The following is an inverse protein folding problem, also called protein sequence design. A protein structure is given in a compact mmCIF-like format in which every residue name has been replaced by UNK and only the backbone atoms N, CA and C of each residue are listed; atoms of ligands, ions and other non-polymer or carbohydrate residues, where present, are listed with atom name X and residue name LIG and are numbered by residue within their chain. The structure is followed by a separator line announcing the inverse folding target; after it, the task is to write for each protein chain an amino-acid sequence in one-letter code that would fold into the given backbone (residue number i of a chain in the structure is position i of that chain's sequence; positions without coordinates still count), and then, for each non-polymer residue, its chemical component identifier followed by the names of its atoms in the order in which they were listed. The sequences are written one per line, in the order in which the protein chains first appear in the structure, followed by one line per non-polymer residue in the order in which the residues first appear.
data_IF_729035990168
#
_entry.id   IF_729035990168
#
_cell.length_a   1.000
_cell.length_b   1.000
_cell.length_c   1.000
_cell.angle_alpha   90.00
_cell.angle_beta   90.00
_cell.angle_gamma   90.00
#
_symmetry.space_group_name_H-M   'P 1'
#
loop_
_entity.id
_entity.type
_entity.pdbx_description
1 polymer ?
#
# COMPACT_ATOMS: atom_id res chain seq x y z
N UNK A 1 -18.50 -24.38 10.92
CA UNK A 1 -17.41 -24.51 12.22
C UNK A 1 -17.31 -22.76 12.54
N UNK A 2 -17.52 -22.35 14.01
CA UNK A 2 -17.63 -21.17 13.97
C UNK A 2 -16.40 -20.64 13.98
N UNK A 3 -16.10 -19.51 13.05
CA UNK A 3 -14.81 -18.75 13.14
C UNK A 3 -15.08 -17.52 13.97
N UNK A 4 -14.49 -17.59 15.12
CA UNK A 4 -14.63 -16.81 16.14
C UNK A 4 -13.79 -15.46 15.49
N UNK A 5 -14.12 -14.27 15.98
CA UNK A 5 -13.92 -13.08 15.33
C UNK A 5 -12.95 -12.61 15.94
N UNK A 6 -11.46 -12.57 15.92
CA UNK A 6 -10.36 -12.11 16.53
C UNK A 6 -10.29 -10.32 16.70
N UNK A 7 -10.84 -9.70 15.35
CA UNK A 7 -10.89 -8.49 15.60
C UNK A 7 -11.96 -7.82 16.43
N UNK A 8 -13.28 -8.28 16.20
CA UNK A 8 -14.41 -8.23 16.76
C UNK A 8 -14.42 -8.06 18.66
N UNK A 9 -13.15 -8.85 19.08
CA UNK A 9 -12.98 -9.22 20.29
C UNK A 9 -12.11 -7.95 21.01
N UNK A 10 -10.91 -7.83 19.86
CA UNK A 10 -9.91 -6.61 20.10
C UNK A 10 -10.73 -4.79 20.30
N UNK A 11 -11.77 -4.58 19.58
CA UNK A 11 -12.36 -3.51 19.44
C UNK A 11 -13.51 -3.46 20.59
N UNK A 12 -14.32 -4.70 20.75
CA UNK A 12 -15.08 -4.97 22.17
C UNK A 12 -14.68 -4.58 23.30
N UNK A 13 -13.25 -5.53 23.27
CA UNK A 13 -12.37 -5.62 24.71
C UNK A 13 -12.20 -3.71 25.19
N UNK A 14 -11.90 -3.13 24.50
CA UNK A 14 -10.89 -1.55 24.70
C UNK A 14 -12.44 -0.72 25.22
N UNK A 15 -13.45 -1.09 24.65
CA UNK A 15 -14.84 -0.06 24.99
C UNK A 15 -15.28 -0.33 26.09
N UNK A 16 -15.50 -2.28 26.54
CA UNK A 16 -16.09 -2.17 27.52
C UNK A 16 -14.99 -2.48 28.87
N UNK A 17 -13.68 -2.29 29.24
CA UNK A 17 -12.66 -2.46 30.50
C UNK A 17 -13.20 -0.71 31.12
N UNK A 18 -13.89 0.54 30.23
CA UNK A 18 -13.88 1.92 30.32
C UNK A 18 -14.93 2.45 31.17
N UNK A 19 -16.03 1.42 31.66
CA UNK A 19 -17.46 2.03 31.79
C UNK A 19 -18.07 1.02 33.11
N UNK A 20 -17.98 -0.53 33.10
CA UNK A 20 -18.32 -1.39 34.19
C UNK A 20 -17.68 -1.60 35.44
N UNK A 21 -17.28 -0.93 36.66
CA UNK A 21 -16.97 -1.05 37.78
C UNK A 21 -18.01 -0.14 39.00
N UNK A 22 -19.13 -1.45 39.33
CA UNK A 22 -19.96 -0.74 40.26
C UNK A 22 -20.10 -1.71 40.77
N UNK A 23 -19.77 -2.34 41.94
CA UNK A 23 -20.12 -3.27 43.16
C UNK A 23 -19.86 -4.99 42.87
N UNK A 24 -19.60 -5.70 43.48
CA UNK A 24 -18.73 -6.11 45.08
C UNK A 24 -18.65 -7.56 45.37
N UNK A 25 -17.93 -7.25 46.41
CA UNK A 25 -17.20 -8.75 47.08
C UNK A 25 -16.34 -9.72 46.48
N UNK A 26 -15.75 -10.18 47.84
CA UNK A 26 -14.43 -11.22 47.85
C UNK A 26 -14.08 -12.33 46.82
N UNK A 27 -12.90 -12.27 47.08
CA UNK A 27 -12.21 -13.43 45.69
C UNK A 27 -10.92 -12.80 45.80
N UNK A 28 -9.72 -13.23 46.06
CA UNK A 28 -8.48 -13.01 45.43
C UNK A 28 -8.10 -12.07 44.59
N UNK A 29 -8.20 -11.02 44.42
CA UNK A 29 -8.87 -9.84 43.34
C UNK A 29 -7.61 -9.91 42.94
N UNK A 30 -6.72 -10.62 41.70
CA UNK A 30 -5.18 -9.81 41.28
C UNK A 30 -5.90 -7.90 41.01
N UNK A 31 -5.47 -7.19 41.72
CA UNK A 31 -5.70 -5.75 41.50
C UNK A 31 -5.98 -5.71 40.04
N UNK A 32 -6.61 -4.83 39.73
CA UNK A 32 -7.07 -4.39 38.29
C UNK A 32 -6.11 -3.69 37.87
N UNK A 33 -5.07 -4.23 36.40
CA UNK A 33 -3.85 -3.92 35.80
C UNK A 33 -3.78 -2.28 35.92
N UNK A 34 -2.65 -1.71 36.12
CA UNK A 34 -2.06 -0.65 36.47
C UNK A 34 -2.48 -0.14 34.68
N UNK A 35 -2.24 1.51 34.76
CA UNK A 35 -2.55 1.99 33.67
C UNK A 35 -1.19 1.60 32.83
N UNK A 36 -0.28 1.31 32.95
CA UNK A 36 1.33 0.75 32.21
C UNK A 36 1.31 -0.48 31.62
N UNK A 37 0.69 -0.85 32.89
CA UNK A 37 0.30 -2.49 32.50
C UNK A 37 -0.53 -2.90 30.89
N UNK A 38 -1.62 -1.99 31.23
CA UNK A 38 -2.80 -1.92 29.97
C UNK A 38 -1.88 -1.54 28.63
N UNK A 39 -0.98 -0.33 29.07
CA UNK A 39 -0.55 0.39 27.98
C UNK A 39 0.52 -0.82 27.16
N UNK A 40 1.48 -1.29 28.34
CA UNK A 40 1.77 -2.56 27.42
C UNK A 40 1.21 -4.11 26.88
N UNK A 41 0.26 -4.09 27.49
CA UNK A 41 -0.52 -5.12 26.97
C UNK A 41 -1.13 -5.08 25.13
N UNK A 42 -1.53 -3.74 25.02
CA UNK A 42 -2.09 -2.95 24.15
C UNK A 42 -0.70 -2.48 23.17
N UNK A 43 0.12 -2.22 23.58
CA UNK A 43 1.67 -2.20 22.19
C UNK A 43 2.13 -4.15 22.33
N UNK A 44 1.98 -4.91 22.73
CA UNK A 44 1.94 -5.68 22.55
C UNK A 44 1.31 -6.55 21.22
N UNK A 45 -0.19 -5.78 21.59
CA UNK A 45 -0.92 -6.52 21.00
C UNK A 45 -0.78 -5.65 19.52
N UNK A 46 -0.57 -4.56 19.59
CA UNK A 46 -0.35 -3.60 18.37
C UNK A 46 0.36 -3.96 17.45
N UNK A 47 2.28 -4.32 18.42
CA UNK A 47 2.75 -5.11 17.11
C UNK A 47 2.59 -6.54 16.63
N UNK A 48 1.95 -7.26 17.67
CA UNK A 48 1.57 -8.91 16.71
C UNK A 48 0.77 -8.12 15.61
N UNK A 49 -0.15 -7.34 15.75
CA UNK A 49 -1.08 -6.79 14.41
C UNK A 49 -0.29 -5.98 13.14
N UNK A 50 0.70 -6.10 13.76
CA UNK A 50 1.89 -4.77 12.56
C UNK A 50 2.55 -6.53 11.86
N UNK A 51 2.81 -7.26 12.81
CA UNK A 51 3.29 -8.36 12.15
C UNK A 51 2.55 -9.25 11.16
N UNK A 52 1.34 -9.36 12.12
CA UNK A 52 0.15 -10.01 10.79
C UNK A 52 -0.14 -9.55 9.72
N UNK A 53 -0.32 -7.79 9.95
CA UNK A 53 -0.16 -7.15 8.28
C UNK A 53 0.75 -7.30 7.46
N UNK A 54 2.04 -6.93 8.18
CA UNK A 54 3.40 -7.52 7.12
C UNK A 54 3.01 -8.90 6.03
N UNK A 55 2.74 -10.25 6.96
CA UNK A 55 2.77 -11.34 6.78
C UNK A 55 1.44 -10.92 5.94
N UNK A 56 0.44 -11.05 5.78
CA UNK A 56 -0.46 -11.02 5.11
C UNK A 56 -0.44 -10.11 3.38
N UNK A 57 0.84 -9.29 3.32
CA UNK A 57 1.30 -8.51 2.50
C UNK A 57 1.91 -9.32 1.35
N UNK A 58 2.89 -9.91 1.77
CA UNK A 58 4.39 -10.48 1.36
C UNK A 58 4.04 -12.29 1.47
N UNK A 59 3.06 -13.15 1.89
CA UNK A 59 2.23 -14.56 1.69
C UNK A 59 1.09 -14.07 0.92
N UNK A 60 0.53 -12.93 -0.08
CA UNK A 60 -0.21 -13.19 -0.95
C UNK A 60 0.27 -12.39 -2.07
N UNK A 61 -0.89 -12.64 -3.07
CA UNK A 61 -0.57 -11.86 -4.50
C UNK A 61 -1.92 -10.74 -4.60
N UNK A 62 -1.44 -10.14 -5.37
CA UNK A 62 -2.12 -8.48 -5.14
C UNK A 62 -2.39 -7.91 -6.54
N UNK A 63 -3.99 -7.47 -6.64
CA UNK A 63 -4.02 -6.66 -8.29
C UNK A 63 -4.35 -5.32 -7.74
N UNK A 64 -4.04 -4.15 -8.26
CA UNK A 64 -4.80 -3.11 -8.23
C UNK A 64 -6.13 -3.01 -8.82
N UNK A 65 -7.54 -2.66 -8.02
CA UNK A 65 -8.64 -2.57 -8.18
C UNK A 65 -8.89 -0.94 -8.27
N UNK A 66 -7.70 -0.11 -8.14
CA UNK A 66 -8.07 1.50 -8.25
C UNK A 66 -6.85 2.49 -7.17
N UNK A 67 -7.22 3.43 -8.07
CA UNK A 67 -6.26 4.00 -7.05
C UNK A 67 -6.64 5.47 -7.06
N UNK A 68 -7.24 5.98 -5.45
CA UNK A 68 -7.74 6.76 -5.22
C UNK A 68 -7.43 8.10 -4.83
N UNK A 69 -7.12 9.41 -5.48
CA UNK A 69 -6.64 10.16 -5.70
C UNK A 69 -6.77 11.39 -4.54
N UNK A 70 -6.46 11.83 -3.25
CA UNK A 70 -6.65 12.88 -2.71
C UNK A 70 -7.44 14.27 -3.17
N UNK A 71 -8.30 14.48 -2.28
CA UNK A 71 -9.45 15.83 -2.77
C UNK A 71 -8.20 16.91 -3.17
N UNK A 72 -6.92 17.36 -2.55
CA UNK A 72 -6.54 17.92 -2.96
C UNK A 72 -5.28 18.06 -4.30
N UNK A 73 -5.21 16.57 -4.64
CA UNK A 73 -4.59 16.46 -5.97
C UNK A 73 -5.70 16.51 -7.18
N UNK A 74 -7.12 15.99 -6.80
CA UNK A 74 -8.45 16.39 -7.66
C UNK A 74 -8.05 17.79 -8.01
N UNK A 75 -8.03 18.41 -7.28
CA UNK A 75 -8.04 20.46 -7.08
C UNK A 75 -7.11 20.40 -8.01
N UNK A 76 -6.12 20.31 -7.92
CA UNK A 76 -4.40 20.54 -8.48
C UNK A 76 -4.61 20.27 -9.91
N UNK A 77 -5.05 18.62 -10.05
CA UNK A 77 -5.25 18.21 -11.60
C UNK A 77 -6.38 19.56 -12.20
N UNK A 78 -7.40 20.02 -12.17
CA UNK A 78 -7.87 20.72 -12.85
C UNK A 78 -7.24 21.90 -12.41
N UNK A 79 -6.30 22.52 -12.17
CA UNK A 79 -5.69 23.99 -12.05
C UNK A 79 -4.53 24.09 -13.14
N UNK A 80 -3.47 24.99 -13.16
CA UNK A 80 -2.87 25.22 -14.28
C UNK A 80 -1.74 24.39 -14.02
N UNK A 81 -1.57 23.74 -15.88
CA UNK A 81 -0.80 22.49 -15.78
C UNK A 81 0.74 22.88 -15.40
N UNK A 82 1.59 23.83 -15.09
CA UNK A 82 2.55 24.16 -14.68
C UNK A 82 3.45 24.04 -13.17
N UNK A 83 4.29 23.35 -12.79
CA UNK A 83 4.80 22.94 -11.80
C UNK A 83 4.39 21.72 -11.21
N UNK A 84 3.84 21.76 -9.94
CA UNK A 84 3.11 20.48 -8.98
C UNK A 84 2.25 19.94 -9.61
N UNK A 85 1.08 20.87 -9.78
CA UNK A 85 -0.08 20.10 -11.09
C UNK A 85 0.32 19.59 -11.98
N UNK A 86 0.92 19.76 -12.91
CA UNK A 86 1.24 18.48 -13.64
C UNK A 86 1.53 17.20 -13.20
N UNK A 87 2.54 16.80 -11.78
CA UNK A 87 2.72 15.50 -11.42
C UNK A 87 1.27 15.29 -11.09
N UNK A 88 0.18 15.90 -10.16
CA UNK A 88 -0.88 15.52 -10.33
C UNK A 88 -1.70 15.02 -10.90
N UNK A 89 -1.86 15.46 -12.48
CA UNK A 89 -2.60 14.89 -13.36
C UNK A 89 -2.14 13.46 -13.83
N UNK A 90 -0.95 13.74 -14.37
CA UNK A 90 0.39 12.57 -14.64
C UNK A 90 0.03 11.25 -13.79
N UNK A 91 0.00 11.22 -12.49
CA UNK A 91 -0.15 10.28 -11.30
C UNK A 91 -1.24 9.33 -11.81
N UNK A 92 -2.13 10.46 -11.58
CA UNK A 92 -4.05 9.68 -11.77
C UNK A 92 -3.95 9.30 -13.39
N UNK A 93 -3.39 9.71 -13.98
CA UNK A 93 -3.43 9.17 -15.60
C UNK A 93 -2.92 7.97 -15.52
N UNK A 94 -1.57 7.84 -15.04
CA UNK A 94 -0.91 6.71 -15.62
C UNK A 94 -1.89 5.23 -14.27
N UNK A 95 -2.39 6.15 -13.48
CA UNK A 95 -3.08 5.41 -12.74
C UNK A 95 -4.13 4.56 -13.12
N UNK A 96 -4.97 5.13 -13.82
CA UNK A 96 -6.10 4.93 -14.56
C UNK A 96 -5.74 3.87 -16.13
N UNK A 97 -4.38 4.65 -16.68
CA UNK A 97 -4.19 4.04 -17.87
C UNK A 97 -3.67 2.32 -17.37
N UNK A 98 -2.74 1.92 -16.20
CA UNK A 98 -2.58 0.81 -16.06
C UNK A 98 -3.47 -0.10 -15.56
N UNK A 99 -4.61 0.07 -15.76
CA UNK A 99 -5.90 -0.55 -14.71
C UNK A 99 -6.22 -1.98 -16.00
N UNK A 100 -6.52 -1.59 -17.52
CA UNK A 100 -6.16 -2.86 -18.32
C UNK A 100 -5.23 -3.78 -18.58
N UNK A 101 -3.79 -3.42 -17.69
CA UNK A 101 -2.84 -4.58 -17.94
C UNK A 101 -3.19 -5.67 -17.06
N UNK A 102 -4.14 -5.89 -15.82
CA UNK A 102 -5.10 -6.79 -14.76
C UNK A 102 -3.63 -7.10 -14.32
N UNK A 103 -2.65 -6.96 -14.01
CA UNK A 103 -1.10 -7.29 -13.41
C UNK A 103 -1.32 -7.48 -12.13
N UNK A 104 -0.55 -8.30 -11.45
CA UNK A 104 -0.56 -9.41 -10.79
C UNK A 104 1.34 -9.02 -9.62
N UNK A 105 1.47 -8.50 -9.02
CA UNK A 105 2.08 -8.45 -7.81
C UNK A 105 2.35 -9.34 -6.90
N UNK A 106 3.64 -10.21 -6.81
CA UNK A 106 3.84 -10.91 -5.82
C UNK A 106 5.14 -10.55 -4.95
N UNK A 107 5.49 -11.49 -4.18
CA UNK A 107 6.30 -11.16 -3.31
C UNK A 107 7.48 -12.44 -2.95
N UNK A 108 8.54 -12.54 -3.42
CA UNK A 108 9.24 -13.55 -3.32
C UNK A 108 10.60 -12.99 -2.14
N UNK A 109 10.73 -14.39 -1.48
CA UNK A 109 11.63 -14.50 -0.09
C UNK A 109 13.36 -14.30 -0.42
N UNK A 110 14.08 -13.71 -0.21
CA UNK A 110 15.58 -13.71 -0.61
C UNK A 110 16.07 -12.98 0.75
N UNK A 111 16.85 -13.90 1.33
CA UNK A 111 17.28 -13.82 2.92
C UNK A 111 16.08 -13.05 3.64
N UNK A 112 16.80 -12.04 4.49
CA UNK A 112 15.91 -10.91 5.24
C UNK A 112 14.82 -9.89 4.73
N UNK A 113 14.54 -10.08 3.38
CA UNK A 113 14.07 -9.20 2.01
C UNK A 113 12.65 -10.13 1.51
N UNK A 114 12.20 -8.96 0.66
CA UNK A 114 10.81 -9.98 -0.19
C UNK A 114 11.15 -8.90 -1.54
N UNK A 115 11.53 -9.57 -2.84
CA UNK A 115 11.61 -8.68 -3.92
C UNK A 115 9.96 -9.06 -4.50
N UNK A 116 9.90 -7.36 -4.74
CA UNK A 116 8.53 -7.77 -5.41
C UNK A 116 8.65 -7.89 -7.09
N UNK A 117 7.81 -8.78 -7.37
CA UNK A 117 7.44 -9.12 -8.86
C UNK A 117 6.26 -8.97 -9.31
N UNK A 118 6.07 -8.28 -10.32
CA UNK A 118 5.00 -7.80 -10.64
C UNK A 118 4.46 -8.45 -12.39
N UNK A 119 4.00 -9.22 -12.57
CA UNK A 119 3.52 -10.40 -13.52
C UNK A 119 2.10 -9.55 -14.29
N UNK A 120 2.69 -9.54 -15.97
CA UNK A 120 1.27 -8.68 -16.62
C UNK A 120 1.48 -10.02 -17.59
N UNK A 121 -0.26 -10.44 -17.87
CA UNK A 121 -0.93 -11.93 -18.29
C UNK A 121 -0.76 -11.57 -20.00
N UNK A 122 -0.41 -10.51 -20.58
CA UNK A 122 -0.39 -10.26 -21.77
C UNK A 122 0.59 -10.48 -22.37
N UNK A 123 0.68 -10.86 -23.64
CA UNK A 123 2.06 -10.72 -24.34
C UNK A 123 1.89 -11.13 -25.56
N UNK A 124 2.91 -10.88 -26.48
CA UNK A 124 2.95 -10.55 -28.07
C UNK A 124 2.11 -9.25 -28.85
N UNK A 125 1.04 -9.50 -29.34
CA UNK A 125 0.31 -8.58 -30.28
C UNK A 125 -0.94 -7.80 -29.07
N UNK A 126 -1.26 -8.64 -28.13
CA UNK A 126 -1.95 -8.43 -26.98
C UNK A 126 -1.32 -7.30 -26.31
N UNK A 127 -0.14 -7.42 -26.00
CA UNK A 127 0.67 -6.68 -24.95
C UNK A 127 0.94 -5.36 -25.89
N UNK A 128 1.50 -5.42 -27.11
CA UNK A 128 1.72 -4.26 -27.60
C UNK A 128 0.65 -3.21 -27.55
N UNK A 129 -0.76 -3.75 -27.92
CA UNK A 129 -1.50 -3.08 -28.06
C UNK A 129 -1.88 -1.63 -26.58
N UNK A 130 -1.54 -2.87 -25.57
CA UNK A 130 -2.09 -2.24 -24.26
C UNK A 130 -0.97 -1.36 -24.30
N UNK A 131 -0.25 -1.28 -24.37
CA UNK A 131 1.39 -0.64 -24.36
C UNK A 131 0.93 0.75 -25.23
N UNK A 132 0.56 0.59 -26.69
CA UNK A 132 0.23 1.70 -27.11
C UNK A 132 -0.58 2.28 -26.54
N UNK A 133 -1.98 2.00 -26.29
CA UNK A 133 -2.91 2.42 -25.80
C UNK A 133 -2.55 3.31 -24.64
N UNK A 134 -1.69 2.55 -23.89
CA UNK A 134 -1.16 3.44 -22.65
C UNK A 134 -0.10 4.82 -22.93
N UNK A 135 0.40 4.50 -24.12
CA UNK A 135 1.31 5.23 -24.57
C UNK A 135 0.18 7.00 -25.13
N UNK A 136 -0.59 5.78 -26.24
CA UNK A 136 -1.48 7.34 -26.56
C UNK A 136 -2.07 8.00 -25.51
N UNK A 137 -2.90 7.50 -24.24
CA UNK A 137 -3.44 8.04 -23.47
C UNK A 137 -2.57 8.91 -22.29
N UNK A 138 -1.60 8.83 -22.40
CA UNK A 138 -0.22 9.61 -21.75
C UNK A 138 -0.03 10.83 -22.83
N UNK A 139 -0.18 10.78 -23.92
CA UNK A 139 0.18 11.39 -25.08
C UNK A 139 -0.36 11.24 -25.88
N UNK A 140 -1.14 12.11 -26.35
CA UNK A 140 -2.56 12.09 -27.22
C UNK A 140 -1.72 12.48 -28.59
N UNK A 141 -0.79 13.32 -28.59
CA UNK A 141 -0.08 13.53 -30.16
C UNK A 141 0.47 12.68 -30.87
N UNK A 142 0.61 11.42 -30.48
CA UNK A 142 0.90 10.11 -30.80
C UNK A 142 0.48 9.44 -31.05
N UNK A 143 -1.37 9.59 -30.64
CA UNK A 143 -2.24 7.89 -31.54
C UNK A 143 -1.78 8.31 -32.68
N UNK A 144 -1.91 9.77 -33.48
CA UNK A 144 -2.74 9.60 -35.09
C UNK A 144 -1.20 8.99 -35.75
N UNK A 145 -0.50 8.94 -34.73
CA UNK A 145 1.25 7.71 -35.56
C UNK A 145 0.41 6.39 -35.77
N UNK A 146 -0.13 5.95 -34.97
CA UNK A 146 -0.67 4.38 -34.81
C UNK A 146 0.66 3.59 -34.73
N UNK A 147 1.77 4.34 -33.64
CA UNK A 147 3.49 3.14 -33.44
C UNK A 147 3.78 3.89 -32.03
N UNK A 148 4.28 2.83 -31.60
CA UNK A 148 5.01 3.16 -30.57
C UNK A 148 6.23 3.72 -30.54
N UNK A 149 6.19 5.04 -29.61
CA UNK A 149 7.13 5.83 -30.00
C UNK A 149 8.81 5.65 -29.20
N UNK A 150 8.20 5.28 -27.92
CA UNK A 150 9.03 4.93 -27.05
C UNK A 150 9.03 3.20 -26.91
N UNK A 151 10.52 2.92 -26.44
CA UNK A 151 11.05 1.73 -26.26
C UNK A 151 9.48 0.61 -25.22
N UNK A 152 8.86 -0.03 -25.76
CA UNK A 152 8.11 -0.84 -25.26
C UNK A 152 8.44 -1.30 -24.01
N UNK A 153 9.71 -2.12 -23.52
CA UNK A 153 10.41 -1.99 -22.17
C UNK A 153 9.93 -1.18 -21.17
N UNK A 154 10.82 0.41 -21.51
CA UNK A 154 10.17 1.74 -21.13
C UNK A 154 9.03 1.51 -20.25
N UNK A 155 8.14 1.12 -21.08
CA UNK A 155 6.77 1.79 -21.17
C UNK A 155 6.49 0.65 -19.75
N UNK A 156 6.49 -0.67 -20.13
CA UNK A 156 6.19 -1.38 -19.47
C UNK A 156 6.56 -1.37 -17.90
N UNK A 157 7.78 -1.29 -18.08
CA UNK A 157 8.24 -0.62 -16.60
C UNK A 157 7.75 0.23 -15.60
N UNK A 158 7.31 1.38 -16.11
CA UNK A 158 6.52 2.64 -16.28
C UNK A 158 5.47 2.27 -15.62
N UNK A 159 4.26 0.97 -16.28
CA UNK A 159 3.42 0.46 -15.56
C UNK A 159 3.23 -0.53 -14.77
N UNK A 160 4.78 -1.34 -14.65
CA UNK A 160 4.79 -1.87 -13.22
C UNK A 160 4.75 -1.53 -12.02
N UNK A 161 5.57 0.07 -12.05
CA UNK A 161 5.78 0.92 -11.31
C UNK A 161 4.44 1.53 -10.42
N UNK A 162 3.57 1.54 -11.35
CA UNK A 162 2.21 2.47 -10.95
C UNK A 162 1.85 1.16 -9.39
N UNK A 163 2.09 -0.23 -9.72
CA UNK A 163 1.46 -1.27 -9.02
C UNK A 163 2.92 -1.87 -7.68
N UNK A 164 3.96 -1.57 -8.01
CA UNK A 164 4.94 -1.47 -6.91
C UNK A 164 5.55 -0.47 -6.18
N UNK A 165 5.45 0.77 -6.81
CA UNK A 165 6.03 1.87 -6.77
C UNK A 165 5.22 2.48 -5.09
N UNK A 166 4.24 1.90 -4.70
CA UNK A 166 3.82 1.82 -3.64
C UNK A 166 4.33 1.80 -2.19
N UNK A 167 4.86 0.19 -2.72
CA UNK A 167 6.04 -0.39 -1.31
C UNK A 167 7.48 0.20 -1.60
N UNK A 168 7.84 0.47 -2.40
CA UNK A 168 9.01 1.77 -2.26
C UNK A 168 9.19 2.46 -1.46
N UNK A 169 10.94 2.56 -0.94
CA UNK A 169 11.19 3.18 0.76
C UNK A 169 11.11 4.40 0.01
N UNK A 170 10.88 5.93 1.04
CA UNK A 170 10.65 7.41 0.27
C UNK A 170 12.09 7.85 -0.08
N UNK A 171 12.89 7.38 -0.06
CA UNK A 171 14.21 7.49 -0.40
C UNK A 171 14.98 7.29 -1.62
N UNK A 172 13.78 6.03 -2.65
CA UNK A 172 14.34 5.45 -3.95
C UNK A 172 14.02 6.64 -5.07
N UNK A 173 14.85 7.04 -6.01
CA UNK A 173 14.82 8.02 -7.02
C UNK A 173 13.79 7.35 -8.12
N UNK A 174 12.93 8.09 -8.69
CA UNK A 174 12.45 7.57 -9.80
C UNK A 174 13.22 7.22 -10.89
N UNK A 175 13.07 5.49 -11.11
CA UNK A 175 14.20 4.75 -12.06
C UNK A 175 14.89 3.89 -11.50
N UNK A 176 15.03 3.89 -10.06
CA UNK A 176 15.76 3.21 -8.92
C UNK A 176 14.67 1.96 -8.98
N UNK A 177 13.70 1.85 -9.45
CA UNK A 177 12.45 1.35 -8.85
C UNK A 177 12.80 0.39 -9.76
N UNK A 178 13.02 0.20 -11.21
CA UNK A 178 12.82 -0.92 -12.24
C UNK A 178 14.13 -0.06 -12.77
N UNK A 179 14.56 -1.54 -13.74
CA UNK A 179 15.47 -1.64 -14.74
C UNK A 179 15.42 -1.36 -16.07
N UNK A 180 15.86 -0.51 -16.37
CA UNK A 180 15.47 0.26 -17.72
C UNK A 180 15.36 -0.50 -18.94
N UNK A 181 16.72 -1.78 -18.92
CA UNK A 181 17.17 -2.70 -20.11
C UNK A 181 16.09 -3.54 -20.06
N UNK A 182 15.65 -4.30 -19.04
CA UNK A 182 14.79 -5.57 -18.65
C UNK A 182 12.98 -5.19 -18.40
N UNK A 183 12.59 -3.94 -17.54
CA UNK A 183 11.52 -3.90 -17.23
C UNK A 183 11.57 -4.53 -15.82
N UNK A 184 12.30 -5.01 -15.01
CA UNK A 184 11.78 -5.49 -14.04
C UNK A 184 11.81 -4.79 -12.72
N UNK A 185 10.69 -4.84 -11.76
CA UNK A 185 10.92 -4.46 -10.64
C UNK A 185 12.25 -4.62 -9.75
N UNK A 186 12.68 -3.37 -9.12
CA UNK A 186 13.85 -4.03 -8.07
C UNK A 186 13.49 -3.43 -7.22
N UNK A 187 12.20 -3.29 -6.77
CA UNK A 187 12.20 -2.96 -4.98
C UNK A 187 12.09 -4.02 -4.15
N UNK A 188 12.99 -4.40 -3.18
CA UNK A 188 12.85 -5.09 -1.85
C UNK A 188 12.52 -4.35 -0.95
N UNK A 189 11.04 -5.25 -0.32
CA UNK A 189 10.30 -4.55 0.92
C UNK A 189 10.96 -5.45 1.69
N UNK A 190 11.32 -4.73 3.46
CA UNK A 190 11.22 -5.57 4.60
C UNK A 190 10.68 -4.89 5.63
N UNK A 191 10.57 -5.81 6.59
CA UNK A 191 9.56 -5.24 7.35
C UNK A 191 9.80 -4.09 8.61
N UNK A 192 9.35 -3.34 9.11
CA UNK A 192 9.38 -2.21 10.14
C UNK A 192 9.53 -3.07 11.31
N UNK A 193 10.37 -2.90 12.57
CA UNK A 193 10.43 -3.35 13.44
C UNK A 193 10.13 -2.24 14.94
N UNK A 194 9.09 -2.78 14.84
CA UNK A 194 8.20 -2.16 16.04
C UNK A 194 8.52 -2.34 16.83
N UNK A 195 9.18 -3.77 17.69
CA UNK A 195 8.87 -4.44 18.85
C UNK A 195 9.58 -3.45 19.86
N UNK A 196 10.55 -2.47 19.78
CA UNK A 196 11.19 -1.28 20.80
C UNK A 196 10.27 -0.07 20.99
N UNK A 197 9.16 0.32 19.72
CA UNK A 197 8.41 1.24 19.77
C UNK A 197 7.89 1.79 21.75
N UNK A 198 7.77 3.01 21.58
CA UNK A 198 6.62 3.37 22.77
C UNK A 198 5.42 2.78 22.87
N UNK A 199 4.27 3.25 23.52
CA UNK A 199 3.02 2.83 23.66
C UNK A 199 2.43 3.99 22.55
N UNK A 200 2.85 5.38 22.76
CA UNK A 200 2.43 6.04 22.17
C UNK A 200 2.96 6.01 20.52
N UNK A 201 4.13 6.05 19.90
CA UNK A 201 4.58 5.93 18.77
C UNK A 201 4.06 4.27 18.25
N UNK A 202 3.72 3.23 18.96
CA UNK A 202 2.84 2.07 18.67
C UNK A 202 1.61 2.07 17.67
N UNK A 203 0.98 3.45 19.18
CA UNK A 203 -0.16 3.71 18.17
C UNK A 203 -0.67 4.54 17.04
N UNK A 204 0.42 5.10 16.55
CA UNK A 204 1.21 6.42 15.45
C UNK A 204 1.21 5.10 14.37
N UNK A 205 2.37 4.15 14.26
CA UNK A 205 2.95 3.71 13.76
C UNK A 205 3.30 2.06 13.23
N UNK A 206 1.66 0.98 14.00
CA UNK A 206 1.41 0.14 13.92
C UNK A 206 0.94 -0.65 12.20
N UNK A 207 0.78 0.40 11.77
CA UNK A 207 -0.15 0.11 10.04
C UNK A 207 1.23 0.60 9.52
N UNK A 208 2.36 1.42 9.74
CA UNK A 208 3.54 1.59 8.97
C UNK A 208 4.47 0.12 8.84
N UNK A 209 4.24 -1.00 8.36
CA UNK A 209 4.61 -2.21 8.17
C UNK A 209 6.02 -2.31 7.25
N UNK A 210 6.41 -1.37 6.18
CA UNK A 210 7.75 -1.71 5.56
C UNK A 210 8.53 -0.54 6.10
N UNK A 211 9.68 -0.98 6.15
CA UNK A 211 11.06 -0.21 6.34
C UNK A 211 11.43 0.98 5.47
N UNK A 212 11.17 1.98 5.97
CA UNK A 212 11.60 2.62 5.12
C UNK A 212 10.86 4.01 4.06
N UNK A 213 9.42 3.25 4.08
CA UNK A 213 8.44 3.52 3.74
C UNK A 213 7.49 4.27 4.27
N UNK A 214 6.86 5.46 4.50
CA UNK A 214 5.66 6.48 5.42
C UNK A 214 4.57 6.18 5.41
N UNK A 215 4.07 5.79 4.30
CA UNK A 215 2.62 4.98 4.08
C UNK A 215 2.45 3.98 4.70
N UNK A 216 1.12 4.00 5.16
CA UNK A 216 0.23 2.86 5.63
C UNK A 216 -0.43 1.87 5.43
N UNK A 217 -0.27 0.63 5.83
CA UNK A 217 -1.32 -0.56 5.09
C UNK A 217 -2.05 -0.80 5.94
N UNK A 218 -3.45 -0.95 5.32
CA UNK A 218 -4.48 -1.35 6.10
C UNK A 218 -4.92 -2.64 5.59
N UNK A 219 -5.51 -3.70 6.32
CA UNK A 219 -6.02 -5.15 5.47
C UNK A 219 -7.54 -5.02 6.22
N UNK A 220 -8.39 -5.13 4.93
CA UNK A 220 -10.01 -5.18 5.29
C UNK A 220 -10.23 -6.75 5.35
N UNK A 221 -11.30 -7.22 6.23
CA UNK A 221 -11.95 -8.43 6.11
C UNK A 221 -11.76 -9.16 5.23
N UNK A 222 -12.54 -8.37 4.11
CA UNK A 222 -12.75 -9.06 2.54
C UNK A 222 -11.58 -9.20 1.90
N UNK A 223 -10.48 -9.24 2.28
CA UNK A 223 -8.99 -9.94 1.25
C UNK A 223 -8.34 -8.70 1.06
N UNK A 224 -8.93 -7.21 0.85
CA UNK A 224 -8.16 -6.17 -0.10
C UNK A 224 -7.27 -5.39 1.12
N UNK A 225 -6.52 -4.94 0.57
CA UNK A 225 -5.30 -4.40 0.91
C UNK A 225 -5.82 -2.85 0.47
N UNK A 226 -5.66 -1.64 1.74
CA UNK A 226 -5.59 -0.58 1.39
C UNK A 226 -3.73 0.23 1.39
N UNK A 227 -3.86 0.83 0.70
CA UNK A 227 -2.19 1.49 0.91
C UNK A 227 -2.34 3.14 1.03
N UNK A 228 -2.30 3.60 1.85
CA UNK A 228 -2.38 5.21 2.20
C UNK A 228 -1.14 6.04 2.00
N UNK A 229 -1.11 6.61 1.29
CA UNK A 229 0.35 7.22 0.33
C UNK A 229 -0.31 8.69 0.61
N UNK A 230 0.76 9.40 1.68
CA UNK A 230 1.08 10.81 1.82
C UNK A 230 1.19 11.84 0.71
N UNK A 231 0.75 12.62 0.30
CA UNK A 231 0.82 13.62 -0.69
C UNK A 231 1.81 14.43 -0.26
N UNK A 232 3.24 14.86 0.06
CA UNK A 232 3.57 16.13 0.66
C UNK A 232 3.76 17.25 -0.30
N UNK A 233 3.90 16.67 -1.72
CA UNK A 233 3.79 18.13 -2.29
C UNK A 233 2.00 19.06 -2.53
N UNK A 234 0.91 18.38 -2.17
CA UNK A 234 -0.21 19.26 -2.11
C UNK A 234 -1.12 19.07 -0.92
N UNK A 235 -0.02 18.65 0.47
CA UNK A 235 -0.36 19.06 2.15
C UNK A 235 -0.61 17.89 2.68
N UNK A 236 -1.55 17.63 3.74
CA UNK A 236 -1.67 16.69 4.52
C UNK A 236 -3.10 15.50 3.90
N UNK A 237 -2.97 15.28 2.84
CA UNK A 237 -3.95 14.73 1.85
C UNK A 237 -3.32 13.44 1.50
N UNK A 238 -4.39 12.05 2.09
CA UNK A 238 -3.98 11.23 1.63
C UNK A 238 -4.58 10.52 0.69
N UNK A 239 -3.52 10.15 -0.64
CA UNK A 239 -4.52 9.12 -1.41
C UNK A 239 -4.16 7.60 -1.15
N UNK A 240 -4.92 6.80 -2.08
CA UNK A 240 -4.76 5.54 -1.30
C UNK A 240 -4.70 4.85 -2.74
N UNK A 241 -4.22 3.78 -2.67
CA UNK A 241 -4.35 2.63 -3.53
C UNK A 241 -4.71 1.40 -3.67
N UNK A 242 -6.44 1.07 -3.60
CA UNK A 242 -6.91 -0.26 -3.59
C UNK A 242 -6.26 -1.67 -4.01
N UNK A 243 -5.86 -2.87 -3.55
CA UNK A 243 -5.52 -3.84 -3.56
C UNK A 243 -6.87 -4.81 -3.69
N UNK A 244 -6.70 -5.74 -4.28
CA UNK A 244 -7.56 -7.28 -4.00
C UNK A 244 -6.72 -8.39 -4.21
N UNK A 245 -6.67 -9.55 -3.33
CA UNK A 245 -5.83 -10.36 -3.45
C UNK A 245 -6.11 -11.18 -5.08
N UNK A 246 -5.01 -11.74 -5.54
CA UNK A 246 -5.46 -12.47 -6.79
C UNK A 246 -5.78 -13.76 -6.40
N UNK A 247 -6.99 -14.23 -7.45
CA UNK A 247 -7.32 -15.76 -7.03
C UNK A 247 -6.51 -17.03 -7.69
#
# INVERSE_FOLDING_TARGET
MRKLNLLSLLMAGFLALSVFSCSSEEDEVTPPPTQEELQEQTRIALAATSDSIFNAVVESDWKLVEFVPSAEMLAAKDGDQIGPNTFANTKILRATAAEPFDMTMSFNKEGDVYAISVDIPAEGDDLYDLVLNYQNTLYPDFADWGILVFPQTELVAEVKEVLAGSFAKDDVEVGDTSDPDTGEITIDVKQYDVTNLSYEDMLLNYTKVIEGNSDRVFFIEEGQLIMETTDNIYGTGTSHYVFKKAE
#
